data_IF_966927984719
#
_entry.id   IF_966927984719
#
_cell.length_a   1.000
_cell.length_b   1.000
_cell.length_c   1.000
_cell.angle_alpha   90.00
_cell.angle_beta   90.00
_cell.angle_gamma   90.00
#
_symmetry.space_group_name_H-M   'P 1'
#
loop_
_entity.id
_entity.type
_entity.pdbx_description
1 polymer ?
#
# COMPACT_ATOMS: atom_id res chain seq x y z
N UNK A 1 -12.74 -14.16 -10.05
CA UNK A 1 -11.29 -14.44 -8.98
C UNK A 1 -12.67 -14.91 -8.14
N UNK A 2 -11.90 -16.27 -7.47
CA UNK A 2 -12.63 -16.82 -7.19
C UNK A 2 -12.85 -16.58 -5.29
N UNK A 3 -13.89 -16.40 -5.12
CA UNK A 3 -14.59 -16.04 -3.66
C UNK A 3 -14.23 -16.60 -2.27
N UNK A 4 -13.84 -17.37 -2.44
CA UNK A 4 -13.77 -18.40 -1.75
C UNK A 4 -12.23 -18.10 -1.36
N UNK A 5 -10.93 -18.42 -2.07
CA UNK A 5 -9.83 -17.84 -1.73
C UNK A 5 -9.58 -16.56 -0.58
N UNK A 6 -10.20 -16.00 -1.18
CA UNK A 6 -10.20 -14.48 -0.64
C UNK A 6 -11.13 -14.55 1.16
N UNK A 7 -11.90 -15.14 1.11
CA UNK A 7 -12.44 -15.60 2.65
C UNK A 7 -11.51 -16.30 3.51
N UNK A 8 -10.65 -17.31 2.89
CA UNK A 8 -9.88 -18.50 3.78
C UNK A 8 -9.15 -17.51 4.20
N UNK A 9 -8.54 -16.62 3.29
CA UNK A 9 -7.66 -15.57 3.56
C UNK A 9 -7.71 -14.80 4.59
N UNK A 10 -8.72 -13.88 4.54
CA UNK A 10 -9.71 -13.05 5.49
C UNK A 10 -9.50 -13.77 6.87
N UNK A 11 -10.70 -14.82 6.61
CA UNK A 11 -10.67 -15.86 7.98
C UNK A 11 -9.12 -15.66 9.10
N UNK A 12 -8.52 -16.61 7.74
CA UNK A 12 -7.09 -17.11 8.42
C UNK A 12 -6.29 -15.63 9.15
N UNK A 13 -6.45 -14.65 8.61
CA UNK A 13 -5.63 -13.31 8.96
C UNK A 13 -6.28 -12.79 9.90
N UNK A 14 -7.47 -13.01 10.31
CA UNK A 14 -8.48 -12.52 11.50
C UNK A 14 -8.23 -13.10 12.34
N UNK A 15 -7.96 -14.32 12.18
CA UNK A 15 -7.72 -15.29 13.51
C UNK A 15 -6.67 -15.05 13.99
N UNK A 16 -5.22 -14.87 12.93
CA UNK A 16 -3.88 -14.85 13.23
C UNK A 16 -3.83 -13.49 13.99
N UNK A 17 -4.42 -12.27 13.82
CA UNK A 17 -4.17 -11.23 14.62
C UNK A 17 -4.89 -11.18 15.64
N UNK A 18 -5.88 -12.23 15.99
CA UNK A 18 -6.80 -12.35 17.31
C UNK A 18 -5.77 -13.28 18.06
N UNK A 19 -4.62 -13.65 17.91
CA UNK A 19 -3.61 -14.37 17.95
C UNK A 19 -3.98 -16.03 18.94
N UNK A 20 -5.00 -16.34 17.37
CA UNK A 20 -5.67 -17.64 17.78
C UNK A 20 -4.80 -18.28 16.61
N UNK A 21 -4.87 -19.57 16.59
CA UNK A 21 -4.27 -20.82 15.95
C UNK A 21 -5.22 -21.19 14.36
N UNK A 22 -4.83 -20.30 13.03
CA UNK A 22 -5.20 -20.89 11.86
C UNK A 22 -5.37 -22.10 11.59
N UNK A 23 -6.00 -23.35 11.57
CA UNK A 23 -5.78 -24.49 10.84
C UNK A 23 -7.22 -24.71 9.84
N UNK A 24 -7.53 -25.92 9.18
CA UNK A 24 -8.41 -26.17 8.48
C UNK A 24 -9.94 -26.45 9.21
N UNK A 25 -9.85 -26.82 10.68
CA UNK A 25 -10.86 -27.24 11.64
C UNK A 25 -11.34 -26.19 12.35
N UNK A 26 -10.60 -25.43 12.76
CA UNK A 26 -10.77 -23.54 12.83
C UNK A 26 -11.61 -23.04 11.98
N UNK A 27 -10.76 -22.54 11.09
CA UNK A 27 -11.30 -22.09 9.78
C UNK A 27 -12.72 -22.21 8.97
N UNK A 28 -13.12 -23.81 8.77
CA UNK A 28 -14.43 -23.76 8.26
C UNK A 28 -15.35 -23.54 8.90
N UNK A 29 -15.17 -23.19 10.45
CA UNK A 29 -16.27 -23.01 11.28
C UNK A 29 -16.81 -21.45 10.81
N UNK A 30 -16.07 -20.99 10.24
CA UNK A 30 -16.09 -19.53 9.97
C UNK A 30 -16.64 -19.20 8.26
N UNK A 31 -16.91 -20.39 7.52
CA UNK A 31 -16.97 -20.48 6.32
C UNK A 31 -18.06 -21.19 5.85
N UNK A 32 -19.12 -20.59 4.81
CA UNK A 32 -20.27 -20.78 4.70
C UNK A 32 -20.22 -22.88 4.67
N UNK A 33 -21.19 -23.44 5.37
CA UNK A 33 -21.07 -24.85 4.96
C UNK A 33 -21.75 -25.46 3.62
N UNK A 34 -22.69 -24.50 2.92
CA UNK A 34 -23.04 -25.06 1.60
C UNK A 34 -21.76 -25.04 0.33
N UNK A 35 -20.98 -24.33 1.05
CA UNK A 35 -19.88 -23.90 0.06
C UNK A 35 -19.53 -24.85 -0.44
N UNK A 36 -18.72 -25.16 -2.20
CA UNK A 36 -18.18 -26.43 -2.44
C UNK A 36 -17.48 -26.05 -3.40
N UNK A 37 -15.87 -26.58 -3.71
CA UNK A 37 -14.70 -25.95 -4.66
C UNK A 37 -15.10 -27.77 -6.01
N UNK A 38 -16.40 -27.68 -6.99
CA UNK A 38 -16.15 -28.51 -7.73
C UNK A 38 -17.30 -29.45 -7.07
N UNK A 39 -16.54 -31.06 -6.71
CA UNK A 39 -17.14 -31.48 -5.83
C UNK A 39 -16.60 -31.88 -4.66
N UNK A 40 -15.93 -31.28 -4.04
CA UNK A 40 -14.94 -30.93 -2.68
C UNK A 40 -15.98 -30.23 -1.88
N UNK A 41 -16.45 -30.53 -0.73
CA UNK A 41 -16.66 -29.54 0.48
C UNK A 41 -15.47 -28.53 0.57
N UNK A 42 -15.75 -27.13 1.68
CA UNK A 42 -14.76 -26.18 1.87
C UNK A 42 -13.89 -27.48 3.32
N UNK A 43 -14.45 -28.19 3.69
CA UNK A 43 -13.67 -28.84 4.61
C UNK A 43 -12.86 -30.18 4.29
N UNK A 44 -13.29 -30.58 3.21
CA UNK A 44 -12.34 -31.44 2.25
C UNK A 44 -10.84 -30.44 1.67
N UNK A 45 -11.46 -29.24 0.87
CA UNK A 45 -10.74 -28.64 0.30
C UNK A 45 -10.05 -28.10 0.99
N UNK A 46 -9.92 -27.23 2.38
CA UNK A 46 -9.17 -26.22 3.69
C UNK A 46 -7.87 -27.48 3.43
N UNK A 47 -8.48 -29.32 3.70
CA UNK A 47 -7.25 -30.12 4.23
C UNK A 47 -6.25 -30.82 3.28
N UNK A 48 -6.82 -30.52 1.65
CA UNK A 48 -6.10 -30.22 0.79
C UNK A 48 -4.93 -29.25 0.91
N UNK A 49 -5.26 -27.96 0.51
CA UNK A 49 -4.66 -26.86 0.72
C UNK A 49 -3.31 -27.01 1.87
N UNK A 50 -3.82 -27.42 2.93
CA UNK A 50 -3.11 -27.50 4.30
C UNK A 50 -1.81 -28.74 3.98
N UNK A 51 -2.33 -29.49 3.25
CA UNK A 51 -1.58 -30.69 2.69
C UNK A 51 -0.92 -29.79 1.33
N UNK A 52 -0.89 -29.27 0.51
CA UNK A 52 0.03 -28.91 -0.44
C UNK A 52 1.08 -27.78 -0.10
N UNK A 53 0.35 -26.68 1.01
CA UNK A 53 1.29 -25.84 1.41
C UNK A 53 2.61 -26.19 2.36
N UNK A 54 3.33 -27.79 2.45
CA UNK A 54 4.14 -28.43 2.87
C UNK A 54 5.29 -27.64 3.22
N UNK A 55 5.57 -26.71 2.17
CA UNK A 55 6.96 -25.72 2.25
C UNK A 55 6.80 -24.67 2.30
N UNK A 56 6.85 -24.24 3.22
CA UNK A 56 6.79 -22.27 4.22
C UNK A 56 7.97 -21.86 3.35
N UNK A 57 8.95 -22.55 2.91
CA UNK A 57 10.19 -21.63 2.44
C UNK A 57 9.92 -20.70 1.58
N UNK A 58 9.21 -20.96 1.04
CA UNK A 58 8.35 -20.05 -0.66
C UNK A 58 7.22 -19.31 -0.45
N UNK A 59 6.56 -19.10 0.42
CA UNK A 59 5.46 -18.32 0.85
C UNK A 59 5.67 -16.98 0.45
N UNK A 60 6.92 -16.06 0.55
CA UNK A 60 6.80 -15.10 0.27
C UNK A 60 6.79 -14.82 -1.77
N UNK A 61 7.66 -15.78 -2.11
CA UNK A 61 7.96 -15.78 -3.81
C UNK A 61 6.54 -16.06 -4.15
N UNK A 62 5.59 -16.84 -3.81
CA UNK A 62 4.14 -16.89 -3.74
C UNK A 62 3.17 -15.82 -3.69
N UNK A 63 3.15 -15.30 -2.62
CA UNK A 63 2.96 -13.90 -2.29
C UNK A 63 3.09 -13.09 -3.49
N UNK A 64 4.27 -12.38 -3.69
CA UNK A 64 4.75 -11.76 -4.75
C UNK A 64 4.46 -12.40 -6.44
N UNK A 65 3.97 -13.68 -6.60
CA UNK A 65 3.57 -14.03 -8.07
C UNK A 65 2.55 -14.35 -7.81
N UNK A 66 1.43 -13.98 -6.71
CA UNK A 66 0.39 -13.41 -6.68
C UNK A 66 -0.45 -11.76 -7.09
N UNK A 67 0.36 -11.12 -6.05
CA UNK A 67 0.11 -9.86 -6.34
C UNK A 67 1.54 -9.36 -7.64
N UNK A 68 2.07 -9.87 -8.26
CA UNK A 68 1.99 -9.59 -10.16
C UNK A 68 1.00 -9.59 -10.48
N UNK A 69 0.09 -10.95 -10.40
CA UNK A 69 -0.54 -11.13 -11.40
C UNK A 69 -1.39 -10.35 -11.23
N UNK A 70 -1.99 -10.00 -9.92
CA UNK A 70 -3.31 -9.12 -9.62
C UNK A 70 -2.58 -7.67 -10.52
N UNK A 71 -1.91 -7.10 -9.95
CA UNK A 71 -1.47 -6.09 -10.66
C UNK A 71 -1.47 -6.21 -12.37
N UNK A 72 -1.29 -7.34 -12.59
CA UNK A 72 -1.21 -7.25 -14.41
C UNK A 72 -2.42 -7.18 -15.00
N UNK A 73 -3.59 -7.98 -14.41
CA UNK A 73 -5.05 -7.94 -14.46
C UNK A 73 -5.80 -6.90 -14.56
N UNK A 74 -4.98 -5.77 -13.12
CA UNK A 74 -5.66 -4.23 -13.12
C UNK A 74 -5.13 -3.39 -14.52
N UNK A 75 -3.59 -3.64 -14.97
CA UNK A 75 -3.52 -3.11 -16.19
C UNK A 75 -4.08 -3.57 -17.66
N UNK A 76 -4.86 -4.85 -17.49
CA UNK A 76 -5.25 -5.15 -18.93
C UNK A 76 -6.77 -4.39 -18.39
N UNK A 77 -7.41 -4.46 -17.60
CA UNK A 77 -9.11 -4.36 -16.82
C UNK A 77 -8.48 -2.63 -17.20
N UNK A 78 -7.71 -1.81 -16.98
CA UNK A 78 -7.20 -0.36 -17.26
C UNK A 78 -7.07 0.35 -18.58
N UNK A 79 -6.60 -0.66 -19.51
CA UNK A 79 -6.46 -0.70 -21.26
C UNK A 79 -7.74 -1.19 -21.68
N UNK A 80 -8.55 -2.42 -21.30
CA UNK A 80 -9.62 -3.09 -21.80
C UNK A 80 -10.90 -1.24 -21.29
N UNK A 81 -10.84 -0.71 -20.76
CA UNK A 81 -11.79 0.11 -20.11
C UNK A 81 -11.28 1.56 -20.89
N UNK A 82 -9.66 2.03 -21.49
CA UNK A 82 -9.71 3.07 -21.97
C UNK A 82 -10.11 2.90 -23.59
N UNK A 83 -9.76 1.67 -23.84
CA UNK A 83 -10.13 1.06 -25.58
C UNK A 83 -11.76 1.51 -25.57
N UNK A 84 -12.41 0.85 -24.57
CA UNK A 84 -13.74 0.87 -24.83
C UNK A 84 -14.50 2.70 -24.73
N UNK A 85 -13.56 3.23 -23.86
CA UNK A 85 -14.45 4.71 -23.45
C UNK A 85 -13.72 5.52 -25.04
N UNK A 86 -12.48 5.24 -25.50
CA UNK A 86 -12.31 6.13 -26.73
C UNK A 86 -13.29 5.80 -27.70
N UNK A 87 -13.66 4.45 -27.66
CA UNK A 87 -14.69 4.28 -28.92
C UNK A 87 -15.63 4.22 -28.96
N UNK A 88 -16.33 4.59 -27.76
CA UNK A 88 -17.61 5.26 -26.97
C UNK A 88 -17.73 6.21 -26.26
N UNK A 89 -17.22 7.17 -26.69
CA UNK A 89 -17.28 8.61 -25.62
C UNK A 89 -18.13 8.82 -25.20
N UNK A 90 -18.36 9.49 -24.06
CA UNK A 90 -19.62 10.59 -23.59
C UNK A 90 -19.50 11.59 -24.02
N UNK A 91 -20.55 12.31 -24.75
CA UNK A 91 -20.33 13.68 -25.54
C UNK A 91 -19.78 14.59 -24.28
N UNK A 92 -19.71 14.64 -22.65
CA UNK A 92 -18.97 15.21 -21.71
C UNK A 92 -17.42 14.79 -21.43
N UNK A 93 -17.20 14.15 -22.07
CA UNK A 93 -16.04 13.59 -21.62
C UNK A 93 -14.95 13.90 -23.02
N UNK A 94 -14.37 14.85 -23.27
CA UNK A 94 -13.53 15.25 -24.03
C UNK A 94 -11.91 14.64 -23.82
N UNK A 95 -11.39 14.31 -24.94
CA UNK A 95 -10.28 13.38 -24.68
C UNK A 95 -8.93 13.63 -23.65
N UNK A 96 -8.94 15.09 -23.51
CA UNK A 96 -8.11 15.25 -22.08
C UNK A 96 -8.67 14.61 -20.88
N UNK A 97 -9.63 14.67 -20.85
CA UNK A 97 -9.98 14.03 -19.49
C UNK A 97 -10.42 12.30 -19.50
N UNK A 98 -10.33 11.94 -20.73
CA UNK A 98 -9.96 10.09 -20.59
C UNK A 98 -8.51 10.63 -20.40
N UNK A 99 -7.54 11.08 -20.93
CA UNK A 99 -6.27 11.17 -20.51
C UNK A 99 -5.85 10.89 -19.04
N UNK A 100 -6.78 12.07 -18.42
CA UNK A 100 -6.58 12.21 -16.71
C UNK A 100 -7.24 11.53 -15.99
N UNK A 101 -8.59 10.44 -16.71
CA UNK A 101 -9.23 9.82 -16.02
C UNK A 101 -8.48 8.31 -16.06
N UNK A 102 -7.29 8.11 -16.95
CA UNK A 102 -5.99 6.86 -17.55
C UNK A 102 -5.27 7.29 -16.29
N UNK A 103 -4.56 8.45 -16.67
CA UNK A 103 -3.66 8.41 -15.50
C UNK A 103 -3.37 8.59 -14.39
N UNK A 104 -4.61 8.84 -13.75
CA UNK A 104 -5.19 8.49 -12.03
C UNK A 104 -5.55 7.90 -11.88
N UNK A 105 -6.52 6.55 -12.64
CA UNK A 105 -5.95 5.08 -12.28
C UNK A 105 -4.63 4.29 -12.63
N UNK A 106 -3.82 4.85 -13.19
CA UNK A 106 -2.62 4.18 -13.13
C UNK A 106 -2.18 4.54 -12.12
N UNK A 107 -1.58 6.06 -11.32
CA UNK A 107 -1.31 6.09 -9.77
C UNK A 107 -1.56 5.27 -8.84
N UNK A 108 -3.57 5.27 -8.90
CA UNK A 108 -4.04 4.60 -7.53
C UNK A 108 -3.33 2.92 -7.69
N UNK A 109 -3.27 2.40 -8.93
CA UNK A 109 -2.77 1.11 -9.29
C UNK A 109 -1.34 0.84 -8.59
N UNK A 110 -0.43 1.87 -9.23
CA UNK A 110 1.11 2.03 -8.49
C UNK A 110 1.30 2.46 -7.00
N UNK A 111 0.77 3.32 -6.22
CA UNK A 111 0.52 3.53 -5.15
C UNK A 111 -0.11 2.35 -4.31
N UNK A 112 -1.25 1.33 -4.75
CA UNK A 112 -1.59 0.21 -4.07
C UNK A 112 -0.40 -0.52 -3.99
N UNK A 113 0.70 -0.69 -4.78
CA UNK A 113 1.72 -1.50 -4.70
C UNK A 113 3.34 -1.12 -3.97
N UNK A 114 2.91 0.75 -3.24
CA UNK A 114 3.54 0.99 -2.16
C UNK A 114 3.33 0.79 -0.72
N UNK A 115 2.54 0.07 -0.23
CA UNK A 115 2.50 -0.94 1.14
C UNK A 115 3.45 -1.91 1.13
N UNK A 116 4.29 -1.38 0.54
CA UNK A 116 5.83 -1.95 0.81
C UNK A 116 6.94 -1.40 2.23
N UNK A 117 6.34 -0.34 2.92
CA UNK A 117 5.98 -0.14 4.53
C UNK A 117 5.16 -0.94 4.68
N UNK A 118 5.75 -2.18 5.11
CA UNK A 118 5.04 -3.36 6.56
C UNK A 118 5.28 -2.70 7.77
N UNK A 119 4.46 -2.87 8.49
CA UNK A 119 4.56 -2.81 9.65
C UNK A 119 5.70 -2.38 10.33
N UNK A 120 6.25 -1.03 10.21
CA UNK A 120 7.43 -0.22 11.53
C UNK A 120 6.98 -1.05 12.34
N UNK A 121 7.87 -2.11 13.13
CA UNK A 121 7.53 -2.22 14.30
C UNK A 121 7.70 -0.80 15.19
N UNK A 122 6.73 -1.10 16.18
CA UNK A 122 6.46 0.14 16.81
C UNK A 122 8.13 0.97 18.04
N UNK A 123 9.03 -0.60 18.24
CA UNK A 123 10.07 -0.54 18.31
C UNK A 123 11.04 0.53 17.39
N UNK A 124 10.97 -0.42 15.92
CA UNK A 124 12.14 0.27 15.04
C UNK A 124 11.47 1.87 14.66
N UNK A 125 10.41 2.19 15.00
CA UNK A 125 10.09 3.68 14.78
C UNK A 125 10.17 4.69 16.04
N UNK A 126 10.21 4.24 17.28
CA UNK A 126 11.34 4.38 17.96
C UNK A 126 12.75 5.08 18.32
N UNK A 127 13.46 4.07 17.35
CA UNK A 127 14.83 3.78 17.35
C UNK A 127 15.05 4.88 16.40
N UNK A 128 14.09 4.98 15.21
CA UNK A 128 14.81 6.11 14.19
C UNK A 128 14.35 7.23 14.33
N UNK A 129 13.39 7.45 15.55
CA UNK A 129 13.34 8.79 15.90
C UNK A 129 14.38 9.66 16.90
N UNK A 130 14.81 8.23 18.19
CA UNK A 130 15.90 8.73 18.65
C UNK A 130 17.22 8.86 18.26
N UNK A 131 17.68 8.15 16.99
CA UNK A 131 18.72 8.41 16.17
C UNK A 131 18.40 9.68 15.70
N UNK A 132 17.52 10.20 14.74
CA UNK A 132 17.25 11.47 14.12
C UNK A 132 17.57 12.55 15.18
N UNK A 133 16.68 12.46 16.49
CA UNK A 133 16.92 13.09 17.57
C UNK A 133 18.58 13.12 17.83
N UNK A 134 19.29 12.17 17.53
CA UNK A 134 20.83 12.30 18.28
C UNK A 134 21.94 12.82 17.48
N UNK A 135 21.21 12.56 15.84
CA UNK A 135 21.49 13.61 14.55
C UNK A 135 21.69 14.53 14.52
N UNK A 136 20.35 15.41 15.25
CA UNK A 136 20.07 16.64 15.01
C UNK A 136 20.98 17.12 16.29
N UNK A 137 21.08 16.67 17.58
CA UNK A 137 21.32 16.95 18.61
C UNK A 137 23.26 17.03 18.32
N UNK A 138 23.86 16.04 17.73
CA UNK A 138 25.46 15.91 17.43
C UNK A 138 26.09 17.14 16.52
N UNK A 139 24.88 17.72 15.66
CA UNK A 139 25.26 18.62 14.62
C UNK A 139 25.44 20.36 15.43
N UNK A 140 27.23 20.55 15.15
CA UNK A 140 27.15 21.80 15.51
C UNK A 140 26.68 22.94 15.20
N UNK A 141 25.42 23.48 15.99
CA UNK A 141 24.33 24.80 14.69
C UNK A 141 23.16 24.12 15.68
N UNK A 142 23.12 23.34 16.20
CA UNK A 142 21.57 23.36 16.92
C UNK A 142 20.27 22.92 16.14
N UNK A 143 20.45 23.29 14.91
CA UNK A 143 19.32 22.86 13.81
C UNK A 143 19.14 21.19 13.31
N UNK A 144 17.76 21.08 13.54
CA UNK A 144 17.21 19.50 13.08
C UNK A 144 17.15 19.32 11.29
N UNK A 145 17.20 20.81 11.03
CA UNK A 145 17.38 20.87 9.20
C UNK A 145 18.24 21.86 8.53
N UNK A 146 18.47 21.88 7.07
CA UNK A 146 19.14 22.59 6.60
C UNK A 146 18.83 24.07 7.05
N UNK A 147 20.01 24.62 7.18
CA UNK A 147 20.21 26.36 7.05
C UNK A 147 19.60 26.75 5.98
N UNK A 148 18.98 28.20 6.19
CA UNK A 148 18.31 28.87 5.49
C UNK A 148 18.85 30.00 5.02
N UNK A 149 20.47 30.48 6.30
CA UNK A 149 20.98 31.10 6.29
C UNK A 149 20.20 32.74 6.79
N UNK A 150 19.32 32.51 7.03
CA UNK A 150 18.30 33.41 7.67
C UNK A 150 18.11 33.13 9.48
N UNK A 151 19.31 33.51 9.99
CA UNK A 151 19.85 33.70 11.56
C UNK A 151 17.91 33.54 12.12
N UNK A 152 17.18 34.75 12.36
CA UNK A 152 16.10 34.56 12.89
C UNK A 152 15.45 33.48 12.10
N UNK A 153 15.19 33.07 10.92
CA UNK A 153 14.19 31.87 10.29
C UNK A 153 14.80 30.62 10.92
N UNK A 154 15.79 30.43 10.88
CA UNK A 154 16.40 29.39 11.23
C UNK A 154 16.39 28.74 12.74
N UNK A 155 16.51 30.03 13.72
CA UNK A 155 15.79 29.85 15.03
C UNK A 155 14.40 29.67 15.30
N UNK A 156 13.48 30.19 14.84
CA UNK A 156 12.59 29.93 14.50
C UNK A 156 11.96 28.66 14.17
N UNK A 157 12.18 27.66 12.68
CA UNK A 157 11.82 26.60 12.49
C UNK A 157 12.98 25.65 12.80
N UNK A 158 14.20 25.71 12.87
CA UNK A 158 14.85 24.45 13.14
C UNK A 158 15.92 24.29 12.00
N UNK A 159 15.65 25.16 11.14
CA UNK A 159 16.27 25.08 9.76
C UNK A 159 14.90 23.70 9.04
N UNK A 160 15.17 23.44 7.42
CA UNK A 160 14.73 23.07 6.52
C UNK A 160 14.20 21.71 6.71
N UNK A 161 13.37 21.20 6.84
CA UNK A 161 13.15 19.40 7.40
C UNK A 161 12.87 18.78 5.75
N UNK A 162 13.70 17.82 5.85
CA UNK A 162 13.02 17.36 4.19
C UNK A 162 11.42 16.89 3.99
N UNK A 163 10.71 16.78 4.97
CA UNK A 163 9.16 16.01 5.09
C UNK A 163 8.56 17.70 4.70
N UNK A 164 8.81 18.91 5.00
CA UNK A 164 8.29 20.01 4.64
C UNK A 164 7.62 20.86 3.63
N UNK A 165 6.64 20.86 3.15
CA UNK A 165 6.23 22.04 1.96
C UNK A 165 6.26 23.16 2.89
N UNK A 166 7.19 23.76 2.03
CA UNK A 166 7.23 25.30 2.41
C UNK A 166 6.71 26.08 1.36
N UNK A 167 5.40 27.02 1.47
CA UNK A 167 4.71 27.87 0.46
C UNK A 167 5.28 29.38 0.70
N UNK A 168 5.62 29.91 -0.05
CA UNK A 168 6.46 31.27 0.12
C UNK A 168 5.62 32.11 -0.41
N UNK A 169 4.32 32.97 -0.12
CA UNK A 169 3.46 33.92 -0.54
C UNK A 169 3.68 35.33 -0.44
N UNK A 170 3.80 36.52 -1.36
CA UNK A 170 3.90 37.52 -0.96
C UNK A 170 3.06 38.30 -2.35
N UNK A 171 2.48 39.30 -2.58
CA UNK A 171 2.40 40.05 -3.44
C UNK A 171 3.17 40.58 -4.27
N UNK A 172 2.54 40.86 -5.75
CA UNK A 172 3.15 41.36 -6.47
C UNK A 172 4.28 42.56 -6.82
N UNK A 173 5.48 42.88 -7.00
CA UNK A 173 6.83 43.05 -6.28
C UNK A 173 7.44 42.89 -5.29
N UNK A 174 7.03 42.25 -4.35
CA UNK A 174 7.48 42.30 -3.50
C UNK A 174 8.44 41.53 -3.08
N UNK A 175 9.60 40.96 -4.02
CA UNK A 175 10.71 40.21 -3.82
C UNK A 175 11.01 38.98 -3.29
N UNK A 176 9.81 38.37 -3.95
CA UNK A 176 9.33 36.53 -3.71
C UNK A 176 10.28 35.42 -4.46
N UNK A 177 11.65 36.40 -4.80
CA UNK A 177 12.30 35.67 -5.68
C UNK A 177 13.42 36.38 -5.31
#
# INVERSE_FOLDING_TARGET
>A
QEQLHRQIYKVASDMIRAAKRANPVTIKTFLPADEKVGDLTVATYLARLAAEATTIINAEDYGRSIYDLHTRRKLIAIGEDMVNIAYDAPVDMPPASQIEDAERRLFELAETGQYDGGFHDFGSAISTAIDMASAAFQREGGLSGIATGIHSLDARMGGLQHSDLIVLAGRPGMGKT
#
